data_IF_063287092752
#
_entry.id   IF_063287092752
#
_cell.length_a   1.000
_cell.length_b   1.000
_cell.length_c   1.000
_cell.angle_alpha   90.00
_cell.angle_beta   90.00
_cell.angle_gamma   90.00
#
_symmetry.space_group_name_H-M   'P 1'
#
loop_
_entity.id
_entity.type
_entity.pdbx_description
1 polymer ?
#
# COMPACT_ATOMS: atom_id res chain seq x y z
N UNK A 1 -22.92 9.26 -12.12
CA UNK A 1 -21.86 9.90 -10.87
C UNK A 1 -20.24 10.02 -11.48
N UNK A 2 -19.82 10.88 -11.44
CA UNK A 2 -18.32 11.39 -11.76
C UNK A 2 -17.26 10.09 -11.35
N UNK A 3 -16.46 9.55 -12.63
CA UNK A 3 -15.61 8.90 -12.05
C UNK A 3 -14.52 9.16 -10.98
N UNK A 4 -14.64 8.08 -9.80
CA UNK A 4 -13.61 8.20 -8.83
C UNK A 4 -12.62 8.16 -8.94
N UNK A 5 -11.56 8.92 -8.84
CA UNK A 5 -10.40 8.68 -8.65
C UNK A 5 -9.34 8.36 -7.50
N UNK A 6 -8.41 7.72 -7.78
CA UNK A 6 -7.53 7.22 -5.97
C UNK A 6 -7.28 8.96 -5.73
N UNK A 7 -6.90 9.48 -4.81
CA UNK A 7 -6.72 10.32 -4.27
C UNK A 7 -4.88 10.13 -4.11
N UNK A 8 -3.66 10.81 -4.76
CA UNK A 8 -2.82 10.20 -4.98
C UNK A 8 -1.34 10.18 -3.71
N UNK A 9 -0.86 9.82 -3.50
CA UNK A 9 0.21 10.02 -2.31
C UNK A 9 1.48 10.61 -2.61
N UNK A 10 1.98 11.91 -2.11
CA UNK A 10 3.69 11.82 -2.05
C UNK A 10 4.16 10.84 -1.79
N UNK A 11 5.49 10.94 -2.30
CA UNK A 11 6.86 9.77 -1.72
C UNK A 11 8.11 10.40 -1.13
N UNK A 12 8.33 10.39 0.31
CA UNK A 12 9.67 10.81 0.88
C UNK A 12 10.07 9.49 1.44
N UNK A 13 11.17 9.70 0.81
CA UNK A 13 12.16 8.72 1.62
C UNK A 13 12.28 9.10 3.13
N UNK A 14 13.01 8.16 4.21
CA UNK A 14 12.81 8.49 5.26
C UNK A 14 13.99 8.90 5.56
N UNK A 15 14.05 10.34 6.59
CA UNK A 15 15.51 10.69 7.83
C UNK A 15 14.80 10.85 8.80
N UNK A 16 15.96 11.43 9.57
CA UNK A 16 15.91 11.62 10.80
C UNK A 16 14.93 12.55 11.38
N UNK A 17 14.86 13.62 10.85
CA UNK A 17 13.75 14.66 11.68
C UNK A 17 12.87 14.77 10.53
N UNK A 18 12.27 13.88 9.40
CA UNK A 18 11.02 13.79 8.74
C UNK A 18 9.71 14.34 9.46
N UNK A 19 9.20 13.32 10.73
CA UNK A 19 8.45 13.86 11.10
C UNK A 19 8.19 15.21 11.67
N UNK A 20 8.74 15.76 11.92
CA UNK A 20 8.88 17.37 12.63
C UNK A 20 8.45 18.03 11.58
N UNK A 21 8.72 18.11 10.16
CA UNK A 21 7.93 18.40 8.97
C UNK A 21 6.43 18.01 8.81
N UNK A 22 6.35 17.12 9.29
CA UNK A 22 4.61 16.28 9.07
C UNK A 22 4.04 16.39 10.78
N UNK A 23 4.05 17.57 11.83
CA UNK A 23 3.59 17.37 12.59
C UNK A 23 2.05 17.78 12.73
N UNK A 24 1.92 16.72 13.93
CA UNK A 24 0.25 16.92 13.72
C UNK A 24 -0.53 16.14 12.91
N UNK A 25 0.42 15.38 11.61
CA UNK A 25 -0.40 14.75 11.04
C UNK A 25 -0.23 13.44 11.48
N UNK A 26 -1.53 12.30 11.07
CA UNK A 26 -1.78 10.87 11.71
C UNK A 26 -1.32 10.09 10.80
N UNK A 27 -0.45 8.51 11.64
CA UNK A 27 0.01 8.19 10.27
C UNK A 27 -0.68 6.58 10.58
N UNK A 28 -0.90 5.84 9.08
CA UNK A 28 -1.38 4.40 9.29
C UNK A 28 -0.60 3.80 8.71
N UNK A 29 -0.51 2.26 9.15
CA UNK A 29 -0.02 1.50 8.32
C UNK A 29 0.35 1.58 6.63
N UNK A 30 0.70 1.78 5.75
CA UNK A 30 1.02 1.26 4.67
C UNK A 30 0.93 -0.54 4.28
N UNK A 31 -0.15 -1.11 3.99
CA UNK A 31 -0.85 -1.81 3.50
C UNK A 31 0.03 -2.30 2.04
N UNK A 32 0.81 -3.53 1.97
CA UNK A 32 0.54 -3.83 0.56
C UNK A 32 -0.09 -5.04 0.13
N UNK A 33 -1.13 -4.33 -0.99
CA UNK A 33 -2.58 -4.67 -0.97
C UNK A 33 -2.59 -4.15 -2.46
N UNK A 34 -3.94 -4.19 -2.71
CA UNK A 34 -5.14 -4.15 -3.65
C UNK A 34 -5.70 -2.56 -3.73
N UNK A 35 -5.81 -1.46 -3.89
CA UNK A 35 -6.10 -0.45 -3.40
C UNK A 35 -7.48 -0.54 -3.92
N UNK A 36 -8.68 -0.23 -3.20
CA UNK A 36 -9.90 -0.57 -3.82
C UNK A 36 -11.00 0.37 -3.18
N UNK A 37 -12.18 0.75 -4.76
CA UNK A 37 -13.07 1.74 -4.37
C UNK A 37 -14.31 0.99 -4.07
N UNK A 38 -14.77 0.79 -2.84
CA UNK A 38 -16.05 -0.19 -2.49
C UNK A 38 -17.33 0.31 -2.65
N UNK A 39 -18.35 0.22 -3.32
CA UNK A 39 -19.93 0.67 -3.55
C UNK A 39 -20.62 -0.15 -2.89
N UNK A 40 -21.08 0.57 -1.70
CA UNK A 40 -22.39 -0.26 -1.17
C UNK A 40 -23.84 0.38 -1.71
N UNK A 41 -24.23 -0.57 -1.21
CA UNK A 41 -26.19 -0.35 -1.94
C UNK A 41 -26.62 -1.46 -0.72
N UNK A 42 -27.97 -1.23 -0.41
CA UNK A 42 -28.61 -1.64 0.38
C UNK A 42 -28.26 -3.01 1.68
N UNK A 43 -27.42 -1.81 2.55
CA UNK A 43 -26.13 -2.78 3.26
C UNK A 43 -25.49 -3.38 2.49
N UNK A 44 -25.03 -3.50 1.46
CA UNK A 44 -24.14 -4.61 0.84
C UNK A 44 -22.99 -4.16 0.11
N UNK A 45 -22.13 -4.47 -0.34
CA UNK A 45 -20.78 -4.63 -1.40
C UNK A 45 -21.50 -4.92 -2.31
N UNK A 46 -22.28 -3.57 -3.11
CA UNK A 46 -22.67 -4.18 -5.04
C UNK A 46 -21.69 -4.01 -5.85
N UNK A 47 -20.46 -3.58 -5.44
CA UNK A 47 -18.97 -3.53 -6.61
C UNK A 47 -17.78 -3.16 -5.93
N UNK A 48 -16.66 -3.21 -6.11
CA UNK A 48 -15.28 -3.00 -5.73
C UNK A 48 -15.02 -2.60 -7.55
N UNK A 49 -14.43 -1.66 -7.34
CA UNK A 49 -13.24 -0.78 -8.56
C UNK A 49 -11.86 -1.04 -8.04
N UNK A 50 -10.65 -1.24 -9.12
CA UNK A 50 -9.20 -0.51 -8.37
C UNK A 50 -9.34 0.38 -8.95
N UNK A 51 -7.82 0.89 -8.86
CA UNK A 51 -7.21 2.11 -9.21
C UNK A 51 -7.07 2.53 -10.72
N UNK A 52 -7.47 1.80 -11.55
CA UNK A 52 -8.06 2.17 -12.85
C UNK A 52 -9.49 2.02 -12.83
N UNK A 53 -10.26 1.94 -12.23
CA UNK A 53 -11.29 1.79 -12.02
C UNK A 53 -11.95 0.26 -12.70
N UNK A 54 -11.17 -0.69 -13.08
CA UNK A 54 -11.84 -2.00 -12.90
C UNK A 54 -12.50 -2.34 -12.15
N UNK A 55 -13.23 -3.63 -12.52
CA UNK A 55 -13.94 -4.21 -11.60
C UNK A 55 -13.42 -4.66 -11.13
N UNK A 56 -13.24 -5.65 -9.85
CA UNK A 56 -12.92 -6.41 -9.34
C UNK A 56 -13.01 -7.25 -8.00
N UNK A 57 -14.43 -7.11 -7.75
CA UNK A 57 -15.11 -7.67 -6.51
C UNK A 57 -15.70 -9.28 -7.04
N UNK A 58 -15.50 -9.63 -8.20
CA UNK A 58 -15.59 -11.11 -8.35
C UNK A 58 -14.11 -12.05 -8.43
N UNK A 59 -13.46 -11.09 -8.10
CA UNK A 59 -11.85 -11.96 -6.98
C UNK A 59 -11.88 -12.41 -5.79
N UNK A 60 -12.99 -11.60 -5.30
CA UNK A 60 -12.96 -11.15 -3.81
C UNK A 60 -14.34 -11.99 -3.30
N UNK A 61 -14.85 -13.25 -3.31
CA UNK A 61 -16.46 -13.37 -3.47
C UNK A 61 -16.89 -13.33 -1.57
N UNK A 62 -16.16 -13.40 -0.78
CA UNK A 62 -15.87 -13.25 0.21
C UNK A 62 -16.08 -12.40 1.13
N UNK A 63 -16.35 -11.02 -0.14
CA UNK A 63 -16.54 -9.10 0.68
C UNK A 63 -18.14 -9.08 0.11
N UNK A 64 -18.72 -10.34 -0.66
CA UNK A 64 -20.18 -9.93 -1.02
C UNK A 64 -21.14 -10.30 0.36
N UNK A 65 -20.56 -11.29 1.18
CA UNK A 65 -21.58 -11.69 2.08
C UNK A 65 -21.49 -10.43 3.72
N UNK A 66 -20.76 -9.23 3.38
CA UNK A 66 -20.30 -8.41 4.19
C UNK A 66 -21.57 -7.46 4.46
N UNK A 67 -21.86 -7.11 5.56
CA UNK A 67 -23.10 -6.13 5.43
C UNK A 67 -22.59 -5.14 6.20
N UNK A 68 -23.24 -3.90 6.01
CA UNK A 68 -22.49 -2.36 6.64
C UNK A 68 -24.17 -2.05 7.85
N UNK A 69 -23.50 -1.30 8.70
CA UNK A 69 -25.00 -0.42 9.22
C UNK A 69 -25.41 0.68 8.55
N UNK A 70 -25.45 1.26 7.40
CA UNK A 70 -25.69 2.25 6.38
C UNK A 70 -26.09 1.41 5.11
N UNK A 71 -27.50 2.04 4.84
CA UNK A 71 -27.64 1.67 3.68
C UNK A 71 -26.81 1.86 2.11
N UNK A 72 -26.52 2.70 2.27
CA UNK A 72 -25.55 3.32 0.79
C UNK A 72 -24.14 3.66 0.97
N UNK A 73 -23.20 3.57 0.11
CA UNK A 73 -21.93 4.16 0.96
C UNK A 73 -20.41 3.99 -0.48
N UNK A 74 -19.84 5.24 -0.39
CA UNK A 74 -18.75 4.62 -0.99
C UNK A 74 -17.60 4.90 0.22
N UNK A 75 -16.61 3.89 0.08
CA UNK A 75 -15.43 3.41 0.95
C UNK A 75 -14.19 3.13 -0.09
N UNK A 76 -12.82 4.02 0.92
CA UNK A 76 -11.73 3.73 0.20
C UNK A 76 -10.89 2.78 1.32
N UNK A 77 -10.40 1.87 0.53
CA UNK A 77 -9.91 0.42 1.11
C UNK A 77 -8.33 -0.04 0.51
N UNK A 78 -7.92 -0.70 0.90
CA UNK A 78 -6.72 -1.21 0.67
C UNK A 78 -7.19 -3.22 0.76
N UNK A 79 -7.37 -4.09 0.13
CA UNK A 79 -7.43 -5.21 -0.19
C UNK A 79 -5.98 -6.30 0.19
N UNK A 80 -6.13 -6.99 1.21
CA UNK A 80 -4.90 -7.88 1.61
C UNK A 80 -5.22 -8.89 1.85
N UNK A 81 -3.79 -9.90 1.80
CA UNK A 81 -3.75 -10.92 2.95
C UNK A 81 -3.19 -10.64 3.75
N UNK A 82 -3.32 -10.90 5.01
CA UNK A 82 -2.77 -11.01 6.26
C UNK A 82 -1.68 -12.70 6.27
N UNK A 83 -0.56 -12.51 6.44
CA UNK A 83 0.15 -13.85 7.10
C UNK A 83 1.08 -13.24 8.12
N UNK A 84 0.97 -13.99 9.18
CA UNK A 84 1.90 -13.29 10.38
C UNK A 84 1.85 -12.44 10.93
N UNK A 85 1.04 -11.43 10.81
CA UNK A 85 0.48 -10.20 10.74
C UNK A 85 0.73 -9.18 9.98
N UNK A 86 1.82 -9.92 8.99
CA UNK A 86 2.07 -8.92 7.37
C UNK A 86 0.90 -8.78 6.50
N UNK A 87 1.04 -8.13 5.44
CA UNK A 87 0.54 -7.87 4.24
C UNK A 87 1.16 -8.39 3.43
N UNK A 88 1.35 -9.83 2.58
CA UNK A 88 1.43 -9.99 2.06
C UNK A 88 0.93 -9.91 0.33
N UNK A 89 1.70 -9.89 -0.86
CA UNK A 89 1.42 -9.17 -2.29
C UNK A 89 0.99 -10.58 -3.29
N UNK A 90 2.99 -10.71 -3.47
CA UNK A 90 3.23 -12.11 -4.62
C UNK A 90 2.53 -13.53 -4.08
N UNK A 91 2.92 -13.62 -2.54
CA UNK A 91 2.28 -14.96 -2.16
C UNK A 91 1.12 -14.92 -1.22
N UNK A 92 0.51 -14.03 -1.81
CA UNK A 92 -1.30 -13.65 -0.89
C UNK A 92 -2.24 -13.13 -2.27
N UNK A 93 -2.03 -11.69 -2.07
CA UNK A 93 -3.13 -10.83 -2.48
C UNK A 93 -3.00 -11.10 -4.37
N UNK A 94 -2.07 -11.02 -4.69
CA UNK A 94 -1.55 -11.49 -5.91
C UNK A 94 -2.07 -12.90 -6.91
N UNK A 95 -1.97 -13.99 -5.97
CA UNK A 95 -2.53 -15.74 -6.44
C UNK A 95 -3.83 -15.61 -6.39
N UNK A 96 -5.03 -14.38 -5.85
CA UNK A 96 -6.06 -14.22 -6.04
C UNK A 96 -6.76 -13.87 -7.23
N UNK A 97 -5.82 -13.30 -8.33
CA UNK A 97 -6.24 -13.01 -9.41
C UNK A 97 -6.78 -14.22 -10.28
N UNK A 98 -5.69 -15.59 -9.98
CA UNK A 98 -5.90 -17.25 -11.00
C UNK A 98 -6.70 -17.53 -10.09
N UNK A 99 -6.77 -17.54 -8.58
CA UNK A 99 -7.26 -18.24 -7.21
C UNK A 99 -8.24 -17.93 -6.39
N UNK A 100 -9.36 -17.45 -7.09
CA UNK A 100 -10.74 -16.67 -6.88
C UNK A 100 -11.22 -17.09 -5.84
N UNK A 101 -11.29 -18.11 -5.43
CA UNK A 101 -12.02 -18.97 -3.84
C UNK A 101 -11.27 -19.77 -2.86
N UNK A 102 -9.78 -18.75 -3.23
CA UNK A 102 -8.15 -19.55 -2.26
C UNK A 102 -8.83 -19.57 -0.73
N UNK A 103 -9.41 -20.38 -0.05
CA UNK A 103 -9.04 -19.87 1.30
C UNK A 103 -8.06 -20.23 2.15
N UNK A 104 -7.03 -20.67 1.89
CA UNK A 104 -5.38 -20.27 2.47
C UNK A 104 -5.10 -19.12 2.40
N UNK A 105 -5.82 -18.36 1.48
CA UNK A 105 -5.12 -16.82 1.46
C UNK A 105 -6.80 -15.77 1.60
N UNK A 106 -7.17 -16.03 2.74
CA UNK A 106 -8.64 -15.50 2.72
C UNK A 106 -8.05 -13.65 2.99
N UNK A 107 -9.24 -13.06 1.95
CA UNK A 107 -8.59 -11.00 1.85
C UNK A 107 -9.90 -10.32 3.31
N UNK A 108 -8.65 -9.59 3.43
CA UNK A 108 -9.37 -8.17 4.03
C UNK A 108 -9.54 -6.89 3.84
N UNK A 109 -10.55 -6.26 3.43
CA UNK A 109 -10.86 -4.79 3.04
C UNK A 109 -10.32 -4.07 4.27
N UNK A 110 -8.59 -3.45 3.95
CA UNK A 110 -8.59 -2.36 5.21
C UNK A 110 -9.11 -0.84 4.71
N UNK A 111 -9.97 -0.65 5.89
CA UNK A 111 -10.61 0.70 5.54
C UNK A 111 -9.96 1.74 5.79
N UNK A 112 -9.77 3.08 4.65
CA UNK A 112 -9.27 3.96 5.31
C UNK A 112 -9.30 5.35 4.79
N UNK A 113 -10.67 5.40 3.95
CA UNK A 113 -11.44 6.48 3.77
C UNK A 113 -12.69 6.42 3.84
N UNK A 114 -13.74 7.28 3.55
CA UNK A 114 -15.43 7.62 3.26
C UNK A 114 -15.66 8.67 2.12
N UNK A 115 -16.04 8.21 1.11
CA UNK A 115 -16.40 9.28 0.51
C UNK A 115 -17.78 9.98 0.11
N UNK A 116 -18.65 9.12 0.83
CA UNK A 116 -20.14 8.61 0.82
C UNK A 116 -20.94 8.03 1.68
N UNK A 117 -21.97 8.35 2.16
CA UNK A 117 -22.30 7.53 3.30
C UNK A 117 -23.96 8.05 3.45
N UNK A 118 -24.77 7.36 2.95
CA UNK A 118 -26.52 8.04 3.44
C UNK A 118 -27.08 8.79 2.57
N UNK A 119 -26.27 9.17 1.42
CA UNK A 119 -27.00 10.48 0.65
C UNK A 119 -25.68 11.70 0.91
N UNK A 120 -25.28 11.64 1.88
CA UNK A 120 -23.65 12.58 2.51
C UNK A 120 -22.83 12.48 1.79
N UNK A 121 -22.01 13.69 0.61
CA UNK A 121 -20.95 13.37 0.09
C UNK A 121 -19.68 14.07 1.06
N UNK A 122 -18.69 13.15 1.44
CA UNK A 122 -18.33 13.55 2.33
C UNK A 122 -16.50 14.00 2.37
N UNK A 123 -16.80 14.30 1.02
CA UNK A 123 -14.77 14.54 0.17
C UNK A 123 -14.40 15.79 0.63
N UNK A 124 -15.27 16.97 0.91
CA UNK A 124 -15.10 17.86 1.33
C UNK A 124 -15.00 18.17 2.74
N UNK A 125 -15.32 17.19 3.63
CA UNK A 125 -15.05 17.07 4.76
C UNK A 125 -13.57 16.59 5.16
N UNK A 126 -13.15 17.35 6.30
CA UNK A 126 -11.46 17.36 7.22
C UNK A 126 -11.86 15.34 7.16
N UNK A 127 -10.34 15.23 6.56
CA UNK A 127 -10.10 13.57 7.21
C UNK A 127 -10.40 13.14 8.18
N UNK A 128 -10.12 14.24 9.58
CA UNK A 128 -10.79 13.60 10.94
C UNK A 128 -11.63 13.61 10.97
N UNK A 129 -12.69 13.97 10.41
CA UNK A 129 -13.95 14.37 10.78
C UNK A 129 -14.66 12.59 9.47
N UNK A 130 -13.77 12.25 8.36
CA UNK A 130 -14.32 11.34 7.81
C UNK A 130 -13.87 10.15 8.42
N UNK A 131 -13.09 10.04 8.75
CA UNK A 131 -12.13 8.98 9.40
C UNK A 131 -13.30 8.85 10.85
N UNK A 132 -13.39 9.84 11.67
CA UNK A 132 -14.72 9.67 12.91
C UNK A 132 -16.47 9.14 12.08
N UNK A 133 -16.72 9.36 11.17
CA UNK A 133 -17.32 8.04 10.54
C UNK A 133 -17.38 6.99 10.35
N UNK A 134 -16.28 6.92 9.50
CA UNK A 134 -15.69 5.36 9.74
C UNK A 134 -15.59 4.77 10.97
N UNK A 135 -15.22 4.95 11.83
CA UNK A 135 -15.23 4.59 13.38
C UNK A 135 -16.72 4.15 13.82
N UNK A 136 -17.59 5.15 13.65
CA UNK A 136 -18.92 4.90 13.85
C UNK A 136 -19.99 4.06 13.13
N UNK A 137 -19.29 3.84 11.67
CA UNK A 137 -20.49 3.46 11.36
C UNK A 137 -19.95 1.84 10.39
N UNK A 138 -18.49 1.72 10.34
CA UNK A 138 -17.65 0.75 9.62
C UNK A 138 -17.71 -0.38 11.13
N UNK A 139 -18.01 -1.84 11.54
CA UNK A 139 -17.89 -2.19 11.79
C UNK A 139 -16.54 -3.74 11.64
N UNK A 140 -15.61 -3.62 12.60
CA UNK A 140 -14.53 -4.85 12.17
C UNK A 140 -14.94 -6.02 12.39
N UNK A 141 -14.67 -6.86 11.37
CA UNK A 141 -15.19 -8.28 11.03
C UNK A 141 -13.16 -8.88 10.65
N UNK A 142 -13.53 -9.86 10.36
CA UNK A 142 -12.94 -11.42 9.43
C UNK A 142 -12.26 -10.34 8.00
N UNK A 143 -13.23 -10.20 7.47
CA UNK A 143 -13.13 -9.56 5.60
C UNK A 143 -13.15 -8.33 5.84
N UNK A 144 -13.90 -7.40 7.34
CA UNK A 144 -13.54 -6.07 6.67
C UNK A 144 -12.94 -5.45 8.29
N UNK A 145 -12.23 -4.38 8.47
CA UNK A 145 -11.08 -3.64 9.27
C UNK A 145 -11.03 -1.95 8.98
N UNK A 146 -11.30 -1.47 10.05
CA UNK A 146 -10.67 -0.22 9.82
C UNK A 146 -8.82 -0.06 10.37
N UNK A 147 -8.59 1.11 9.04
CA UNK A 147 -6.90 1.21 9.37
C UNK A 147 -6.73 2.23 10.82
N UNK A 148 -6.01 1.62 11.54
CA UNK A 148 -6.00 2.78 12.84
C UNK A 148 -5.45 3.95 12.64
N UNK A 149 -5.42 5.10 13.40
CA UNK A 149 -4.61 6.34 13.27
C UNK A 149 -3.30 5.67 14.38
N UNK A 150 -2.29 6.38 14.20
CA UNK A 150 -0.76 6.26 14.86
C UNK A 150 -0.36 7.51 15.51
N UNK A 151 0.37 7.54 15.77
CA UNK A 151 1.12 8.80 15.96
C UNK A 151 2.40 8.30 15.15
N UNK A 152 3.02 9.41 14.15
CA UNK A 152 3.96 8.90 13.66
C UNK A 152 5.36 7.82 13.39
N UNK A 153 5.82 8.96 14.70
CA UNK A 153 7.27 8.73 15.09
C UNK A 153 6.64 6.82 15.85
N UNK A 154 5.57 6.47 16.53
CA UNK A 154 5.42 5.71 17.25
C UNK A 154 5.09 4.40 16.69
N UNK A 155 4.47 5.06 15.07
CA UNK A 155 4.01 3.65 13.83
C UNK A 155 5.36 3.83 13.13
N UNK A 156 6.29 4.23 12.93
CA UNK A 156 7.61 4.14 12.60
C UNK A 156 8.61 2.83 13.08
N UNK A 157 8.91 3.11 14.77
CA UNK A 157 9.20 2.55 15.28
C UNK A 157 8.81 0.67 15.02
N UNK A 158 7.12 0.53 15.13
CA UNK A 158 6.61 -0.54 14.76
C UNK A 158 6.67 -0.85 13.29
N UNK A 159 6.71 -0.11 12.48
CA UNK A 159 7.13 -0.66 10.80
C UNK A 159 8.73 -1.42 10.87
N UNK A 160 9.28 -0.56 11.80
CA UNK A 160 11.08 -1.35 11.76
C UNK A 160 10.58 -2.35 12.61
N UNK A 161 10.15 -2.89 13.60
CA UNK A 161 10.25 -3.75 14.27
C UNK A 161 9.90 -4.91 13.85
N UNK A 162 8.39 -4.65 13.09
CA UNK A 162 7.81 -5.79 12.46
C UNK A 162 7.99 -5.99 10.86
N UNK A 163 9.46 -5.47 10.07
CA UNK A 163 9.45 -5.22 9.26
C UNK A 163 8.50 -4.96 8.10
N UNK A 164 7.41 -3.80 8.13
CA UNK A 164 6.36 -3.45 7.34
C UNK A 164 6.54 -2.84 6.19
N UNK A 165 5.86 -2.50 5.74
CA UNK A 165 6.62 -2.10 3.93
C UNK A 165 6.84 -0.35 4.33
N UNK A 166 5.56 0.21 5.07
CA UNK A 166 6.27 1.64 5.50
C UNK A 166 4.65 2.11 6.17
N UNK A 167 4.29 3.24 6.29
CA UNK A 167 3.37 4.43 6.65
C UNK A 167 2.59 5.62 5.61
N UNK A 168 1.77 5.46 6.13
CA UNK A 168 1.33 6.61 5.48
C UNK A 168 0.63 8.14 6.24
N UNK A 169 1.11 9.28 6.02
CA UNK A 169 0.83 10.40 6.91
C UNK A 169 -0.12 10.58 6.38
N UNK A 170 -1.19 11.31 6.88
CA UNK A 170 -2.95 12.42 6.67
C UNK A 170 -2.56 13.12 7.28
N UNK A 171 -2.74 14.50 6.31
CA UNK A 171 -2.96 15.67 7.41
C UNK A 171 -4.91 15.77 8.03
N UNK A 172 -4.95 16.16 9.21
CA UNK A 172 -6.41 15.39 9.94
C UNK A 172 -7.16 16.48 9.11
N UNK A 173 -6.81 18.13 8.76
CA UNK A 173 -7.40 18.44 7.92
C UNK A 173 -7.23 18.83 6.58
N UNK A 174 -7.05 17.98 5.50
CA UNK A 174 -6.90 17.47 4.59
C UNK A 174 -8.42 16.95 3.77
N UNK A 175 -9.04 17.97 3.16
CA UNK A 175 -10.10 17.41 2.00
C UNK A 175 -9.99 15.77 0.99
N UNK A 176 -10.86 15.50 0.66
CA UNK A 176 -9.98 14.21 -0.65
C UNK A 176 -10.14 14.96 -2.03
N UNK A 177 -8.73 14.76 -2.45
CA UNK A 177 -9.01 15.27 -3.45
C UNK A 177 -8.49 14.39 -4.61
N UNK A 178 -9.61 14.47 -5.67
CA UNK A 178 -9.74 12.93 -6.55
C UNK A 178 -8.93 13.29 -7.85
N UNK A 179 -8.17 12.08 -7.67
CA UNK A 179 -6.98 12.00 -8.89
C UNK A 179 -6.04 12.95 -8.59
N UNK A 180 -5.91 13.99 -7.74
CA UNK A 180 -4.95 14.51 -7.40
C UNK A 180 -3.68 14.00 -6.50
N UNK A 181 -2.40 14.47 -6.44
CA UNK A 181 -0.78 14.05 -6.13
C UNK A 181 -0.67 15.28 -5.05
N UNK A 182 -1.02 15.17 -3.65
CA UNK A 182 -1.09 16.24 -3.10
C UNK A 182 0.37 16.07 -1.37
N UNK A 183 0.55 16.83 -1.48
CA UNK A 183 1.39 17.18 0.02
C UNK A 183 0.86 16.43 1.61
N UNK A 184 -0.84 16.02 1.23
CA UNK A 184 -1.76 15.95 2.54
C UNK A 184 -1.95 14.76 2.74
N UNK A 185 -1.33 13.47 2.44
CA UNK A 185 -1.15 12.80 2.16
C UNK A 185 0.47 12.06 1.68
N UNK A 186 1.08 11.40 2.55
CA UNK A 186 2.42 11.19 2.41
C UNK A 186 2.85 9.69 2.63
N UNK A 187 3.55 9.08 1.61
CA UNK A 187 4.05 7.38 1.86
C UNK A 187 5.46 7.71 2.13
N UNK A 188 5.97 7.07 3.57
CA UNK A 188 7.24 7.29 3.36
C UNK A 188 7.11 5.16 3.58
N UNK A 189 7.90 4.42 3.07
CA UNK A 189 8.64 3.53 2.60
C UNK A 189 10.08 3.07 3.66
N UNK A 190 9.95 1.74 3.95
CA UNK A 190 10.80 0.85 4.84
C UNK A 190 11.92 0.26 4.01
N UNK A 191 12.54 1.36 3.60
CA UNK A 191 13.36 0.88 2.25
C UNK A 191 14.93 0.31 3.31
N UNK A 192 15.24 -1.25 2.70
CA UNK A 192 16.67 -1.61 3.58
C UNK A 192 17.23 -0.98 2.37
N UNK A 193 18.70 -1.14 2.72
CA UNK A 193 20.18 -0.85 2.07
C UNK A 193 20.68 -2.38 1.62
N UNK A 194 20.98 -2.61 1.13
CA UNK A 194 22.37 -3.96 0.35
C UNK A 194 23.40 -3.18 -0.73
N UNK A 195 24.48 -3.90 -0.43
CA UNK A 195 25.26 -4.21 -1.51
C UNK A 195 25.54 -5.33 -2.25
N UNK A 196 25.20 -4.78 -3.68
CA UNK A 196 25.37 -5.59 -4.95
C UNK A 196 26.64 -5.44 -5.71
N UNK A 197 27.47 -6.57 -5.45
CA UNK A 197 28.34 -7.00 -6.56
C UNK A 197 27.63 -7.24 -8.06
N UNK A 198 27.95 -6.43 -8.98
CA UNK A 198 27.95 -6.67 -10.51
C UNK A 198 28.22 -7.32 -11.21
N UNK A 199 27.63 -8.72 -11.39
CA UNK A 199 27.84 -9.54 -12.48
C UNK A 199 28.05 -9.28 -13.82
N UNK A 200 26.30 -8.70 -14.42
CA UNK A 200 26.18 -8.57 -16.02
C UNK A 200 25.32 -7.07 -15.69
N UNK A 201 25.53 -6.50 -16.80
CA UNK A 201 23.74 -5.33 -16.79
C UNK A 201 23.62 -5.35 -18.57
N UNK A 202 22.18 -5.06 -18.32
CA UNK A 202 20.89 -5.35 -19.42
C UNK A 202 20.57 -3.97 -19.64
N UNK A 203 21.22 -3.06 -20.54
CA UNK A 203 19.63 -1.83 -20.51
C UNK A 203 18.63 -2.25 -21.21
N UNK A 204 17.32 -1.56 -20.55
CA UNK A 204 15.88 -1.47 -21.50
C UNK A 204 15.14 -0.40 -21.09
N UNK A 205 14.04 -0.65 -21.72
CA UNK A 205 13.21 0.52 -21.62
C UNK A 205 12.72 1.23 -20.64
N UNK A 206 12.82 0.14 -19.17
CA UNK A 206 12.64 0.26 -17.71
C UNK A 206 13.83 0.98 -17.14
N UNK A 207 15.12 0.88 -17.86
CA UNK A 207 16.20 1.36 -17.18
C UNK A 207 17.73 0.53 -17.27
N UNK A 208 18.34 0.41 -16.30
CA UNK A 208 18.84 -0.53 -15.97
C UNK A 208 18.86 -2.05 -15.66
N UNK A 209 19.10 -3.09 -16.28
CA UNK A 209 18.68 -4.51 -15.62
C UNK A 209 20.09 -5.05 -15.04
N UNK A 210 20.39 -5.48 -13.61
CA UNK A 210 21.64 -6.01 -13.26
C UNK A 210 21.29 -7.22 -12.59
N UNK A 211 22.32 -7.98 -12.84
CA UNK A 211 22.38 -9.35 -12.29
C UNK A 211 23.62 -9.39 -11.72
N UNK A 212 23.44 -9.60 -10.14
CA UNK A 212 24.83 -9.66 -9.11
C UNK A 212 24.13 -10.61 -8.43
N UNK A 213 25.70 -10.28 -7.40
CA UNK A 213 25.78 -11.18 -5.63
C UNK A 213 25.60 -10.22 -4.93
N UNK A 214 24.92 -10.21 -4.03
CA UNK A 214 24.86 -9.77 -2.69
C UNK A 214 25.46 -10.90 -1.26
N UNK A 215 25.61 -10.81 0.01
CA UNK A 215 25.27 -11.27 1.11
C UNK A 215 24.20 -10.89 1.92
N UNK A 216 23.29 -11.95 2.19
CA UNK A 216 21.91 -12.20 2.81
C UNK A 216 22.03 -13.15 4.13
N UNK A 217 22.22 -12.50 4.99
CA UNK A 217 21.87 -13.62 6.43
C UNK A 217 23.16 -14.58 6.49
N UNK A 218 24.48 -14.04 5.74
CA UNK A 218 25.61 -14.88 5.93
C UNK A 218 25.52 -15.77 4.65
N UNK A 219 24.57 -16.03 3.24
CA UNK A 219 24.66 -16.64 2.46
C UNK A 219 24.48 -15.59 1.14
N UNK A 220 25.35 -16.42 0.22
CA UNK A 220 26.02 -15.36 -1.09
C UNK A 220 24.95 -15.75 -2.04
N UNK A 221 24.14 -14.93 -2.64
CA UNK A 221 22.95 -15.05 -2.96
C UNK A 221 23.09 -14.40 -4.56
N UNK A 222 22.67 -14.63 -6.13
CA UNK A 222 22.60 -14.25 -6.94
C UNK A 222 21.04 -13.00 -6.71
N UNK A 223 21.42 -11.99 -7.15
CA UNK A 223 19.79 -11.23 -7.56
C UNK A 223 19.84 -10.57 -8.76
N UNK A 224 18.40 -10.52 -8.97
CA UNK A 224 18.48 -9.26 -10.11
C UNK A 224 17.64 -8.13 -9.80
N UNK A 225 18.20 -7.05 -10.39
CA UNK A 225 17.76 -5.89 -9.94
C UNK A 225 17.20 -4.84 -10.95
N UNK A 226 16.14 -4.56 -11.44
CA UNK A 226 15.60 -3.38 -12.57
C UNK A 226 15.88 -2.06 -11.89
N UNK A 227 16.36 -0.92 -12.00
CA UNK A 227 17.06 0.40 -11.42
C UNK A 227 16.37 1.47 -12.76
N UNK A 228 15.87 2.05 -12.14
CA UNK A 228 15.42 3.49 -13.46
C UNK A 228 16.84 4.34 -13.63
N UNK A 229 16.46 4.50 -14.65
CA UNK A 229 17.41 5.41 -15.06
C UNK A 229 18.66 3.97 -16.19
N UNK A 230 19.56 4.82 -16.86
CA UNK A 230 20.62 4.46 -17.18
C UNK A 230 21.93 4.42 -16.74
N UNK A 231 22.68 3.82 -16.38
CA UNK A 231 23.77 3.42 -15.42
C UNK A 231 25.36 2.69 -16.20
N UNK A 232 26.45 3.38 -16.50
CA UNK A 232 27.29 2.84 -17.03
C UNK A 232 28.48 2.24 -15.79
N UNK A 233 27.70 0.95 -15.86
CA UNK A 233 28.24 -0.17 -14.49
C UNK A 233 28.76 -1.11 -14.94
N UNK A 234 30.01 -1.43 -14.38
CA UNK A 234 31.07 -3.08 -14.47
C UNK A 234 30.85 -3.60 -14.19
N UNK A 235 31.21 -5.32 -14.49
CA UNK A 235 31.05 -6.33 -13.61
C UNK A 235 32.52 -6.18 -12.88
N UNK A 236 31.90 -6.62 -11.42
CA UNK A 236 32.78 -6.43 -10.23
C UNK A 236 32.91 -5.48 -9.10
N UNK A 237 31.77 -4.10 -9.99
CA UNK A 237 31.54 -3.00 -9.41
C UNK A 237 30.59 -3.60 -8.47
N UNK A 238 30.93 -2.98 -6.53
CA UNK A 238 30.01 -2.73 -5.83
C UNK A 238 28.55 -1.79 -5.87
N UNK A 239 28.02 -1.76 -5.63
CA UNK A 239 26.92 -0.90 -6.11
C UNK A 239 25.72 -1.38 -4.58
N UNK A 240 25.19 0.43 -3.81
CA UNK A 240 24.14 0.37 -3.10
C UNK A 240 22.95 0.17 -3.50
N UNK A 241 22.14 -0.34 -3.64
CA UNK A 241 20.75 -0.92 -3.53
C UNK A 241 20.03 -1.22 -2.53
N UNK A 242 18.89 0.28 -2.50
CA UNK A 242 17.50 0.02 -1.84
C UNK A 242 16.04 -0.65 -2.60
N UNK A 243 15.84 -1.52 -1.89
CA UNK A 243 14.93 -1.79 -1.58
C UNK A 243 14.08 -2.27 -0.72
N UNK A 244 12.65 -3.17 -0.99
CA UNK A 244 11.27 -3.07 0.08
C UNK A 244 11.29 -4.37 0.21
N UNK A 245 11.88 -5.22 -0.92
CA UNK A 245 11.59 -6.88 -0.52
C UNK A 245 12.34 -7.54 -1.32
N UNK A 246 12.30 -8.94 -1.03
CA UNK A 246 12.74 -9.83 -1.84
C UNK A 246 12.14 -11.29 -2.21
N UNK A 247 11.82 -11.53 -3.73
CA UNK A 247 10.65 -12.45 -4.03
C UNK A 247 11.10 -13.42 -5.02
N UNK A 248 12.29 -14.26 -4.55
CA UNK A 248 12.74 -15.17 -5.54
C UNK A 248 14.43 -14.56 -5.50
N UNK A 249 15.13 -14.18 -6.60
CA UNK A 249 16.31 -13.76 -6.67
C UNK A 249 15.52 -12.16 -6.62
N UNK A 250 14.60 -11.58 -6.97
CA UNK A 250 14.32 -10.33 -7.43
C UNK A 250 14.39 -9.53 -6.09
N UNK A 251 15.01 -7.83 -6.04
CA UNK A 251 14.67 -7.10 -5.10
C UNK A 251 13.50 -6.22 -5.56
N UNK A 252 12.59 -6.07 -5.35
CA UNK A 252 11.59 -5.78 -5.25
C UNK A 252 11.15 -3.84 -5.20
N UNK A 253 10.85 -2.96 -5.73
CA UNK A 253 11.06 -1.63 -5.83
C UNK A 253 12.27 -0.95 -5.72
N UNK A 254 13.38 -2.15 -6.27
CA UNK A 254 14.32 -1.55 -5.97
C UNK A 254 15.22 -0.21 -7.08
N UNK A 255 16.05 0.66 -6.17
CA UNK A 255 16.68 2.14 -6.89
C UNK A 255 17.76 2.07 -6.18
N UNK A 256 18.37 3.10 -7.26
CA UNK A 256 20.54 3.18 -6.31
C UNK A 256 19.77 4.18 -5.25
N UNK A 257 20.90 3.63 -4.04
CA UNK A 257 21.15 4.10 -3.00
C UNK A 257 21.57 5.73 -3.14
#
# INVERSE_FOLDING_TARGET
MAEIKAMLLKEEFFYECIFEKYRGFLAQIKFNGVYAIIHIKNHKIVGIRNRNNNPILYLYPELEDVMFSFNEGILIAEIVVIKNGKSVFYSGIDQRRTRKHDKNNPVTAIIHDILKIDGKVTINLPYKERYALIKQNVANGDFIRVADNYEPETLWKMVIERDLEGLILKSPVAVYQIGVRTSDMVKIKNYKTIEVEVESVEENPKGTKVIGRTDINGENIEVEVQIGGQFNLVKGQRIPIKYLDIVGKRLIQATKA
#
